data_IF_448982726129
#
_entry.id   IF_448982726129
#
_cell.length_a   1.000
_cell.length_b   1.000
_cell.length_c   1.000
_cell.angle_alpha   90.00
_cell.angle_beta   90.00
_cell.angle_gamma   90.00
#
_symmetry.space_group_name_H-M   'P 1'
#
loop_
_entity.id
_entity.type
_entity.pdbx_description
1 polymer ?
#
# COMPACT_ATOMS: atom_id res chain seq x y z
N UNK A 1 16.05 11.16 5.58
CA UNK A 1 14.63 11.40 5.63
C UNK A 1 14.03 9.80 5.92
N UNK A 2 12.56 9.80 5.91
CA UNK A 2 11.65 8.70 5.98
C UNK A 2 11.03 9.45 5.05
N UNK A 3 10.50 7.89 4.00
CA UNK A 3 9.54 7.73 3.23
C UNK A 3 8.25 6.53 3.32
N UNK A 4 7.26 7.08 2.90
CA UNK A 4 6.55 5.61 3.12
C UNK A 4 5.84 5.32 1.70
N UNK A 5 5.71 4.02 1.80
CA UNK A 5 5.31 3.44 0.80
C UNK A 5 3.80 2.53 1.08
N UNK A 6 2.89 2.91 0.47
CA UNK A 6 1.66 2.05 0.79
C UNK A 6 1.48 1.30 -0.86
N UNK A 7 1.26 0.15 -0.58
CA UNK A 7 0.92 -0.93 -1.68
C UNK A 7 -0.84 -1.84 -1.37
N UNK A 8 -1.26 -1.60 -2.31
CA UNK A 8 -2.89 -1.78 -2.33
C UNK A 8 -2.65 -2.73 -3.26
N UNK A 9 -3.94 -4.08 -3.39
CA UNK A 9 -4.73 -4.73 -4.68
C UNK A 9 -5.51 -3.91 -5.16
N UNK A 10 -5.23 -3.72 -6.60
CA UNK A 10 -6.39 -2.96 -7.13
C UNK A 10 -7.75 -3.52 -6.93
N UNK A 11 -8.77 -2.64 -7.21
CA UNK A 11 -10.31 -2.97 -6.83
C UNK A 11 -10.95 -3.98 -7.68
N UNK A 12 -10.32 -4.43 -8.94
CA UNK A 12 -10.96 -5.20 -9.71
C UNK A 12 -10.09 -6.37 -9.77
N UNK A 13 -9.28 -6.54 -8.34
CA UNK A 13 -8.36 -7.68 -8.44
C UNK A 13 -9.06 -8.71 -7.32
N UNK A 14 -8.60 -10.24 -7.26
CA UNK A 14 -9.67 -10.88 -6.15
C UNK A 14 -8.54 -10.74 -4.99
N UNK A 15 -8.57 -10.68 -3.64
CA UNK A 15 -7.91 -10.51 -2.46
C UNK A 15 -8.13 -11.75 -1.76
N UNK A 16 -7.52 -12.81 -1.86
CA UNK A 16 -7.97 -14.22 -1.46
C UNK A 16 -8.21 -13.83 0.17
N UNK A 17 -6.99 -13.29 0.80
CA UNK A 17 -6.55 -13.28 2.25
C UNK A 17 -7.26 -12.18 2.76
N UNK A 18 -7.92 -10.84 1.74
CA UNK A 18 -8.87 -10.03 2.81
C UNK A 18 -10.49 -10.87 2.68
N UNK A 19 -10.78 -11.67 1.55
CA UNK A 19 -11.93 -12.11 1.49
C UNK A 19 -11.82 -13.44 2.98
N UNK A 20 -11.05 -13.64 3.51
CA UNK A 20 -10.55 -14.27 4.42
C UNK A 20 -11.30 -13.61 5.45
N UNK A 21 -10.23 -12.72 6.15
CA UNK A 21 -10.67 -11.72 7.25
C UNK A 21 -11.92 -11.42 7.42
N UNK A 22 -12.80 -10.65 6.36
CA UNK A 22 -13.69 -10.45 5.86
C UNK A 22 -14.69 -11.49 6.80
N UNK A 23 -14.85 -12.91 6.25
CA UNK A 23 -15.52 -13.85 6.71
C UNK A 23 -15.05 -14.34 8.02
N UNK A 24 -14.13 -13.60 8.50
CA UNK A 24 -13.60 -13.88 10.08
C UNK A 24 -14.37 -12.89 11.00
N UNK A 25 -14.24 -11.69 10.77
CA UNK A 25 -14.84 -10.85 11.14
C UNK A 25 -16.46 -10.70 11.23
N UNK A 26 -17.04 -11.07 10.10
CA UNK A 26 -18.43 -11.56 9.91
C UNK A 26 -18.97 -12.63 11.06
N UNK A 27 -18.23 -13.64 11.19
CA UNK A 27 -18.23 -14.85 11.73
C UNK A 27 -18.21 -14.58 13.65
N UNK A 28 -17.54 -13.65 13.93
CA UNK A 28 -16.90 -12.72 15.12
C UNK A 28 -17.99 -11.56 15.83
N UNK A 29 -18.87 -11.45 14.64
CA UNK A 29 -20.14 -10.62 15.25
C UNK A 29 -20.14 -8.94 14.34
N UNK A 30 -19.08 -8.62 13.48
CA UNK A 30 -19.14 -7.57 13.01
C UNK A 30 -19.88 -7.82 11.35
N UNK A 31 -21.15 -8.19 11.43
CA UNK A 31 -21.81 -8.55 10.45
C UNK A 31 -21.96 -7.42 9.29
N UNK A 32 -21.43 -6.34 9.23
CA UNK A 32 -21.40 -5.16 8.56
C UNK A 32 -19.97 -5.23 7.63
N UNK A 33 -19.35 -5.99 7.98
CA UNK A 33 -18.47 -5.50 7.14
C UNK A 33 -18.56 -6.18 5.63
N UNK A 34 -18.05 -5.72 4.88
CA UNK A 34 -18.35 -5.71 3.67
C UNK A 34 -17.00 -5.88 2.96
N UNK A 35 -16.15 -5.50 2.66
CA UNK A 35 -14.95 -5.35 2.20
C UNK A 35 -13.61 -5.48 3.26
N UNK A 36 -12.73 -6.17 2.51
CA UNK A 36 -11.35 -5.82 3.49
C UNK A 36 -10.59 -6.47 2.49
N UNK A 37 -9.50 -5.26 2.61
CA UNK A 37 -8.29 -5.82 1.09
C UNK A 37 -6.96 -5.32 2.32
N UNK A 38 -6.32 -6.36 1.77
CA UNK A 38 -4.69 -6.97 2.71
C UNK A 38 -3.54 -5.72 1.52
N UNK A 39 -3.00 -5.23 2.00
CA UNK A 39 -1.65 -4.71 1.28
C UNK A 39 -0.57 -4.51 1.91
N UNK A 40 0.49 -3.47 1.85
CA UNK A 40 1.88 -3.47 2.40
C UNK A 40 1.93 -1.79 2.46
N UNK A 41 3.07 -1.97 3.96
CA UNK A 41 3.36 -0.37 4.58
C UNK A 41 5.00 -0.80 4.62
N UNK A 42 5.56 0.25 3.57
CA UNK A 42 6.92 -0.11 3.39
C UNK A 42 7.33 1.46 4.01
N UNK A 43 8.38 1.40 5.52
CA UNK A 43 8.93 2.66 5.36
C UNK A 43 10.33 2.28 5.39
N UNK A 44 10.87 3.40 4.77
CA UNK A 44 12.42 3.78 3.85
C UNK A 44 13.02 5.13 4.26
N UNK A 45 13.79 4.58 4.76
CA UNK A 45 15.20 5.90 5.50
C UNK A 45 16.31 5.82 3.98
N UNK A 46 15.86 7.38 3.98
CA UNK A 46 16.87 7.55 2.67
C UNK A 46 17.85 8.96 3.21
N UNK A 47 19.03 8.90 2.30
CA UNK A 47 19.85 10.24 2.94
C UNK A 47 20.10 10.97 1.75
N UNK A 48 19.64 12.48 1.58
CA UNK A 48 20.06 13.36 1.22
C UNK A 48 18.64 14.04 1.08
N UNK A 49 18.42 14.94 -0.30
CA UNK A 49 17.27 15.64 -0.57
C UNK A 49 16.25 15.02 -1.06
N UNK A 50 15.42 14.82 -0.13
CA UNK A 50 14.04 14.11 -0.85
C UNK A 50 13.30 14.49 -2.43
N UNK A 51 13.30 15.69 -3.00
CA UNK A 51 12.92 16.15 -3.69
C UNK A 51 13.75 15.89 -4.93
N UNK A 52 15.16 15.82 -4.95
CA UNK A 52 15.73 15.19 -6.10
C UNK A 52 15.66 13.77 -5.82
N UNK A 53 15.27 12.93 -5.05
CA UNK A 53 15.18 11.64 -4.95
C UNK A 53 13.57 11.00 -5.54
N UNK A 54 12.56 12.09 -5.73
CA UNK A 54 11.38 11.53 -5.65
C UNK A 54 10.85 11.08 -6.89
N UNK A 55 11.92 11.55 -8.13
CA UNK A 55 11.38 10.91 -9.42
C UNK A 55 11.61 9.36 -9.68
N UNK A 56 13.09 8.60 -9.09
CA UNK A 56 13.41 7.60 -8.89
C UNK A 56 12.72 6.62 -7.52
N UNK A 57 12.14 7.49 -6.66
CA UNK A 57 11.52 6.43 -5.57
C UNK A 57 10.26 6.18 -6.56
N UNK A 58 9.55 7.05 -7.12
CA UNK A 58 8.68 6.81 -8.04
C UNK A 58 8.56 5.62 -8.99
N UNK A 59 9.71 5.43 -9.34
CA UNK A 59 9.78 4.69 -10.69
C UNK A 59 10.39 3.32 -10.17
N UNK A 60 10.94 3.38 -8.39
CA UNK A 60 11.31 2.22 -8.21
C UNK A 60 9.74 1.23 -7.12
N UNK A 61 8.72 2.73 -7.17
CA UNK A 61 7.36 2.11 -6.05
C UNK A 61 6.65 1.13 -7.71
N UNK A 62 6.62 1.60 -8.76
CA UNK A 62 6.28 1.18 -9.44
C UNK A 62 6.54 -0.07 -10.26
N UNK A 63 7.99 -0.38 -10.32
CA UNK A 63 8.70 -1.06 -11.01
C UNK A 63 9.18 -2.43 -10.18
N UNK A 64 9.39 -2.23 -8.90
CA UNK A 64 10.08 -2.87 -7.94
C UNK A 64 9.02 -3.45 -6.37
N UNK A 65 8.39 -2.25 -5.77
CA UNK A 65 7.73 -2.14 -4.39
C UNK A 65 6.23 -2.81 -4.60
N UNK A 66 6.03 -2.53 -5.89
CA UNK A 66 4.44 -3.25 -6.46
C UNK A 66 4.45 -3.82 -7.93
N UNK A 67 3.72 -4.77 -7.66
CA UNK A 67 2.88 -4.98 -8.52
C UNK A 67 2.43 -4.15 -9.66
N UNK A 68 2.65 -3.67 -10.79
CA UNK A 68 1.86 -2.64 -11.44
C UNK A 68 0.34 -3.02 -12.15
N UNK A 69 0.35 -4.09 -12.77
CA UNK A 69 -0.74 -5.16 -13.39
C UNK A 69 -1.43 -5.74 -12.32
N UNK A 70 -1.59 -5.72 -10.87
CA UNK A 70 -2.39 -5.99 -9.60
C UNK A 70 -2.68 -4.76 -8.84
N UNK A 71 -1.90 -4.14 -8.34
CA UNK A 71 -1.33 -3.40 -7.28
C UNK A 71 -1.61 -1.97 -7.69
N UNK A 72 -1.72 -1.06 -6.72
CA UNK A 72 -2.08 0.40 -6.77
C UNK A 72 -0.76 0.66 -5.55
N UNK A 73 0.00 1.54 -5.99
CA UNK A 73 0.94 2.33 -5.00
C UNK A 73 0.57 3.83 -4.45
N UNK A 74 0.29 4.07 -3.33
CA UNK A 74 0.81 5.55 -2.57
C UNK A 74 2.11 5.97 -2.09
N UNK A 75 2.82 6.52 -2.75
CA UNK A 75 4.42 7.30 -2.50
C UNK A 75 4.05 8.47 -1.28
N UNK A 76 4.02 8.15 0.48
CA UNK A 76 4.03 9.77 0.82
C UNK A 76 5.86 10.18 1.28
N UNK A 77 6.43 11.26 0.78
CA UNK A 77 7.42 11.78 0.71
C UNK A 77 7.16 12.56 2.55
N UNK A 78 8.48 12.96 2.88
CA UNK A 78 8.33 13.63 3.44
C UNK A 78 7.45 14.94 4.19
N UNK A 79 7.36 15.99 3.29
CA UNK A 79 6.43 17.25 3.45
C UNK A 79 5.02 16.23 3.54
N UNK A 80 4.59 15.51 3.11
CA UNK A 80 3.40 14.97 2.71
C UNK A 80 2.32 13.88 4.29
N UNK A 81 3.27 13.84 5.19
CA UNK A 81 3.19 13.04 5.96
C UNK A 81 3.13 14.03 7.60
N UNK A 82 1.67 14.08 7.98
CA UNK A 82 1.43 15.05 8.63
C UNK A 82 0.44 14.27 9.72
#
# INVERSE_FOLDING_TARGET
MKVRVIVTPKETVLDPQGAAVREAMQHLGLITTREVRIGRYLEIELEGDAAAQEPKLRELCRDLLSNPVIEDYRLEMPNDAK
#
